data_IF_213246755193
#
_entry.id   IF_213246755193
#
_cell.length_a   1.000
_cell.length_b   1.000
_cell.length_c   1.000
_cell.angle_alpha   90.00
_cell.angle_beta   90.00
_cell.angle_gamma   90.00
#
_symmetry.space_group_name_H-M   'P 1'
#
loop_
_entity.id
_entity.type
_entity.pdbx_description
1 polymer ?
#
# COMPACT_ATOMS: atom_id res chain seq x y z
N UNK A 1 14.01 -28.96 -67.67
CA UNK A 1 15.15 -29.21 -66.60
C UNK A 1 15.04 -28.03 -65.68
N UNK A 2 13.86 -27.88 -64.37
CA UNK A 2 14.38 -28.48 -63.20
C UNK A 2 15.55 -27.50 -63.09
N UNK A 3 15.32 -26.29 -61.86
CA UNK A 3 15.56 -26.47 -60.38
C UNK A 3 16.25 -25.31 -60.54
N UNK A 4 15.93 -24.18 -59.17
CA UNK A 4 15.36 -24.02 -57.74
C UNK A 4 14.79 -23.11 -57.75
N UNK A 5 13.74 -22.81 -56.60
CA UNK A 5 13.42 -21.53 -56.14
C UNK A 5 14.09 -21.63 -54.34
N UNK A 6 14.40 -20.59 -53.96
CA UNK A 6 14.93 -20.72 -52.36
C UNK A 6 13.87 -19.77 -52.57
N UNK A 7 13.01 -19.84 -51.31
CA UNK A 7 12.09 -19.05 -51.21
C UNK A 7 12.91 -18.60 -49.57
N UNK A 8 13.10 -17.24 -50.15
CA UNK A 8 13.25 -16.40 -48.74
C UNK A 8 11.97 -16.00 -48.05
N UNK A 9 11.55 -15.84 -47.01
CA UNK A 9 11.10 -15.16 -46.59
C UNK A 9 11.26 -14.22 -45.48
N UNK A 10 11.22 -12.51 -46.15
CA UNK A 10 11.12 -11.82 -45.43
C UNK A 10 10.51 -11.57 -44.23
N UNK A 11 10.59 -11.99 -43.23
CA UNK A 11 9.55 -11.97 -42.03
C UNK A 11 9.98 -10.24 -41.55
N UNK A 12 9.06 -9.37 -41.97
CA UNK A 12 8.82 -7.82 -42.04
C UNK A 12 8.62 -7.52 -40.52
N UNK A 13 9.42 -7.69 -39.33
CA UNK A 13 9.05 -7.48 -37.97
C UNK A 13 8.26 -5.93 -38.26
N UNK A 14 7.33 -6.33 -37.82
CA UNK A 14 6.38 -4.43 -37.85
C UNK A 14 7.11 -3.93 -36.32
N UNK A 15 7.55 -2.78 -36.98
CA UNK A 15 8.07 -1.70 -36.44
C UNK A 15 7.15 -1.12 -35.40
N UNK A 16 6.14 -1.51 -34.54
CA UNK A 16 5.16 -0.68 -33.66
C UNK A 16 5.67 0.51 -33.19
N UNK A 17 5.47 1.61 -34.03
CA UNK A 17 5.34 2.99 -33.56
C UNK A 17 4.99 3.19 -32.42
N UNK A 18 4.75 3.49 -31.19
CA UNK A 18 4.14 4.25 -30.16
C UNK A 18 4.85 5.57 -30.11
N UNK A 19 3.65 6.09 -30.64
CA UNK A 19 4.09 7.70 -30.84
C UNK A 19 4.21 8.25 -29.47
N UNK A 20 5.71 8.44 -29.22
CA UNK A 20 5.97 9.20 -27.93
C UNK A 20 5.22 10.64 -27.71
N UNK A 21 4.53 10.72 -26.91
CA UNK A 21 3.79 12.02 -26.06
C UNK A 21 4.94 12.81 -25.33
N UNK A 22 5.45 13.35 -26.16
CA UNK A 22 6.27 14.58 -26.06
C UNK A 22 5.37 15.69 -26.24
N UNK A 23 4.96 16.85 -25.06
CA UNK A 23 4.34 17.96 -24.61
C UNK A 23 3.26 18.40 -23.46
N UNK A 24 3.26 18.74 -22.66
CA UNK A 24 3.87 20.15 -22.96
C UNK A 24 4.49 20.41 -20.93
N UNK A 25 5.59 21.07 -20.71
CA UNK A 25 6.17 21.80 -19.88
C UNK A 25 5.47 22.36 -18.13
N UNK A 26 5.95 22.65 -17.51
CA UNK A 26 6.17 23.08 -16.38
C UNK A 26 5.47 22.91 -14.95
N UNK A 27 5.85 21.69 -14.39
CA UNK A 27 5.74 21.28 -13.24
C UNK A 27 6.54 22.42 -12.54
N UNK A 28 6.81 22.97 -11.57
CA UNK A 28 7.22 23.22 -10.33
C UNK A 28 7.01 21.97 -9.86
N UNK A 29 9.05 22.35 -9.90
CA UNK A 29 9.62 21.18 -9.43
C UNK A 29 9.02 20.61 -8.06
N UNK A 30 8.47 19.60 -8.00
CA UNK A 30 8.20 18.80 -6.93
C UNK A 30 9.11 18.54 -5.80
N UNK A 31 9.53 19.52 -4.90
CA UNK A 31 10.84 19.20 -4.16
C UNK A 31 11.18 17.59 -3.71
N UNK A 32 11.47 17.10 -4.21
CA UNK A 32 11.80 15.77 -3.52
C UNK A 32 12.08 15.58 -1.89
N UNK A 33 11.09 14.87 -1.40
CA UNK A 33 10.79 14.42 -0.25
C UNK A 33 10.78 12.79 0.57
N UNK A 34 11.25 12.60 1.51
CA UNK A 34 11.27 11.64 2.09
C UNK A 34 9.97 10.82 2.02
N UNK A 35 9.90 9.55 1.40
CA UNK A 35 8.57 8.57 1.64
C UNK A 35 8.73 7.30 2.10
N UNK A 36 7.65 6.66 2.83
CA UNK A 36 7.85 5.65 3.53
C UNK A 36 7.69 4.05 2.02
N UNK A 37 8.32 3.32 2.71
CA UNK A 37 8.73 2.32 1.69
C UNK A 37 7.91 1.54 1.84
N UNK A 38 7.18 0.78 0.98
CA UNK A 38 6.30 -0.25 0.76
C UNK A 38 6.33 -1.57 -0.12
N UNK A 39 6.05 -2.34 0.07
CA UNK A 39 6.51 -3.70 0.00
C UNK A 39 5.12 -4.45 0.14
N UNK A 40 4.25 -4.93 -0.78
CA UNK A 40 2.72 -5.64 -1.30
C UNK A 40 2.90 -6.99 -1.72
N UNK A 41 1.91 -8.12 -1.31
CA UNK A 41 1.96 -9.50 -1.02
C UNK A 41 0.60 -9.82 -1.39
N UNK A 42 0.47 -10.54 -2.15
CA UNK A 42 -1.30 -11.26 -2.44
C UNK A 42 -1.02 -12.53 -1.27
N UNK A 43 -2.10 -12.89 -0.94
CA UNK A 43 -2.73 -14.06 -0.11
C UNK A 43 -3.73 -15.11 -1.25
N UNK A 44 -3.09 -15.99 -1.55
CA UNK A 44 -4.35 -16.92 -2.13
C UNK A 44 -5.06 -17.85 -0.98
N UNK A 45 -6.51 -18.05 -1.27
CA UNK A 45 -7.15 -19.02 -0.43
C UNK A 45 -7.95 -19.77 -0.82
N UNK A 46 -9.18 -20.36 -0.31
CA UNK A 46 -10.23 -21.41 -0.53
C UNK A 46 -10.92 -20.99 -2.20
N UNK A 47 -11.05 -19.32 -1.77
CA UNK A 47 -11.96 -18.64 -2.95
C UNK A 47 -10.77 -18.37 -4.34
N UNK A 48 -9.76 -18.77 -4.60
CA UNK A 48 -9.04 -18.22 -5.64
C UNK A 48 -8.90 -20.11 -6.91
N UNK A 49 -10.30 -20.31 -6.94
CA UNK A 49 -10.58 -21.54 -8.16
C UNK A 49 -10.61 -21.29 -8.89
N UNK A 50 -11.14 -20.23 -9.72
CA UNK A 50 -12.00 -19.68 -10.67
C UNK A 50 -11.44 -18.97 -11.72
N UNK A 51 -11.86 -18.22 -13.20
CA UNK A 51 -10.89 -17.72 -14.04
C UNK A 51 -10.48 -16.54 -13.45
N UNK A 52 -11.43 -15.48 -12.93
CA UNK A 52 -11.14 -14.21 -12.62
C UNK A 52 -9.79 -14.07 -11.10
N UNK A 53 -9.68 -15.34 -10.91
CA UNK A 53 -9.09 -15.29 -9.43
C UNK A 53 -7.51 -15.33 -10.31
N UNK A 54 -7.11 -15.87 -11.54
CA UNK A 54 -5.89 -15.59 -11.97
C UNK A 54 -6.08 -14.05 -12.65
N UNK A 55 -7.19 -13.56 -13.21
CA UNK A 55 -7.57 -12.10 -13.45
C UNK A 55 -7.09 -11.36 -12.19
N UNK A 56 -7.59 -11.22 -11.08
CA UNK A 56 -6.79 -10.25 -10.11
C UNK A 56 -5.40 -10.81 -9.27
N UNK A 57 -4.89 -11.84 -9.76
CA UNK A 57 -3.36 -11.52 -9.51
C UNK A 57 -2.92 -11.71 -10.14
N UNK A 58 -3.33 -11.39 -11.64
CA UNK A 58 -2.32 -10.68 -12.74
C UNK A 58 -2.33 -8.95 -12.49
N UNK A 59 -3.51 -8.62 -12.65
CA UNK A 59 -3.73 -7.55 -12.04
C UNK A 59 -3.14 -6.91 -10.49
N UNK A 60 -2.94 -7.27 -9.59
CA UNK A 60 -2.23 -7.20 -8.68
C UNK A 60 -0.88 -7.24 -9.32
N UNK A 61 -0.15 -7.61 -9.85
CA UNK A 61 1.08 -7.87 -10.37
C UNK A 61 1.40 -6.60 -10.96
N UNK A 62 0.47 -6.57 -12.17
CA UNK A 62 0.37 -5.10 -13.44
C UNK A 62 -0.12 -3.48 -12.44
N UNK A 63 -0.18 -3.97 -11.62
CA UNK A 63 -0.94 -2.66 -10.74
C UNK A 63 0.14 -1.68 -9.82
N UNK A 64 1.33 -0.64 -10.48
CA UNK A 64 1.66 0.20 -9.87
C UNK A 64 1.14 0.64 -8.14
N UNK A 65 2.35 0.40 -7.65
CA UNK A 65 2.25 1.21 -5.90
C UNK A 65 1.78 2.20 -6.21
N UNK A 66 1.11 2.57 -5.00
CA UNK A 66 1.15 4.26 -4.76
C UNK A 66 2.19 5.47 -5.13
N UNK A 67 2.19 5.85 -5.95
CA UNK A 67 3.41 7.22 -5.87
C UNK A 67 4.03 7.55 -4.78
N UNK A 68 3.17 7.48 -3.39
CA UNK A 68 3.36 8.33 -2.71
C UNK A 68 4.36 7.47 -1.37
N UNK A 69 4.93 6.15 -2.04
CA UNK A 69 5.58 5.34 -1.20
C UNK A 69 7.10 5.04 -2.12
N UNK A 70 8.29 4.44 -1.76
CA UNK A 70 9.12 3.86 -2.35
C UNK A 70 8.68 2.63 -2.43
N UNK A 71 8.81 2.37 -3.90
CA UNK A 71 8.94 0.20 -4.13
C UNK A 71 9.77 -0.12 -3.40
N UNK A 72 9.67 -0.68 -2.27
CA UNK A 72 10.68 -1.95 -1.47
C UNK A 72 9.89 -3.31 -1.74
N UNK A 73 9.25 -3.38 -3.26
CA UNK A 73 9.04 -5.02 -3.14
C UNK A 73 10.28 -5.78 -3.56
N UNK A 74 10.16 -7.35 -3.35
CA UNK A 74 11.21 -8.40 -3.30
C UNK A 74 10.67 -8.61 -4.92
N UNK A 75 11.43 -9.82 -5.17
CA UNK A 75 11.10 -10.54 -5.96
C UNK A 75 9.53 -11.16 -6.10
N UNK A 76 8.84 -11.29 -7.30
CA UNK A 76 7.85 -11.87 -7.60
C UNK A 76 7.50 -12.90 -6.43
N UNK A 77 8.38 -14.00 -6.46
CA UNK A 77 8.42 -15.65 -5.94
C UNK A 77 7.92 -14.86 -4.26
N UNK A 78 8.32 -13.94 -3.81
CA UNK A 78 8.17 -13.79 -2.32
C UNK A 78 6.90 -12.79 -2.30
N UNK A 79 6.17 -12.38 -3.40
CA UNK A 79 5.45 -11.46 -3.13
C UNK A 79 3.76 -12.41 -2.96
N UNK A 80 3.79 -13.78 -3.21
CA UNK A 80 2.59 -14.54 -3.41
C UNK A 80 2.60 -15.48 -2.56
N UNK A 81 1.48 -15.34 -1.66
CA UNK A 81 1.69 -16.38 -0.33
C UNK A 81 0.20 -17.59 -0.42
N UNK A 82 0.48 -19.35 -0.86
CA UNK A 82 -0.81 -19.69 -0.75
C UNK A 82 -1.32 -19.75 0.69
N UNK A 83 -2.00 -19.37 0.98
CA UNK A 83 -2.26 -19.83 2.57
C UNK A 83 -2.59 -21.07 3.26
N UNK A 84 -3.41 -22.06 2.20
CA UNK A 84 -3.64 -24.05 2.35
C UNK A 84 -2.58 -24.20 2.57
N UNK A 85 -1.02 -23.97 2.07
CA UNK A 85 0.17 -24.43 2.47
C UNK A 85 0.43 -24.45 3.09
N UNK A 86 0.24 -22.99 4.46
CA UNK A 86 0.65 -22.63 5.53
C UNK A 86 0.02 -23.35 6.59
N UNK A 87 0.20 -24.56 7.81
CA UNK A 87 0.00 -25.36 8.12
C UNK A 87 0.71 -24.64 9.55
N UNK A 88 -0.58 -24.75 10.80
CA UNK A 88 -0.22 -23.68 11.34
C UNK A 88 -0.51 -24.59 12.73
N UNK A 89 0.45 -24.96 14.25
CA UNK A 89 0.43 -25.61 15.13
C UNK A 89 -0.27 -24.38 16.12
N UNK A 90 -1.22 -24.92 17.16
CA UNK A 90 -1.39 -23.88 18.61
C UNK A 90 -0.55 -23.18 19.16
N UNK A 91 0.83 -24.14 19.37
CA UNK A 91 1.73 -23.45 20.16
C UNK A 91 2.43 -22.11 18.69
N UNK A 92 2.63 -22.05 17.88
CA UNK A 92 2.89 -21.36 16.71
C UNK A 92 2.06 -19.99 16.36
N UNK A 93 1.02 -20.39 16.83
CA UNK A 93 0.00 -18.78 17.04
C UNK A 93 -0.35 -18.49 17.90
N UNK A 94 -0.21 -19.40 19.32
CA UNK A 94 0.35 -18.45 20.41
C UNK A 94 1.55 -17.51 20.65
N UNK A 95 3.15 -17.94 19.73
CA UNK A 95 3.68 -17.62 19.97
C UNK A 95 3.66 -16.37 18.61
N UNK A 96 3.47 -16.40 17.56
CA UNK A 96 3.12 -15.42 16.60
C UNK A 96 2.09 -13.96 16.91
N UNK A 97 1.38 -13.82 17.77
CA UNK A 97 0.35 -13.73 18.20
C UNK A 97 0.22 -13.20 19.13
N UNK A 98 1.43 -13.74 20.12
CA UNK A 98 1.55 -13.37 21.99
C UNK A 98 0.28 -14.19 22.20
N UNK A 99 0.55 -14.53 23.78
CA UNK A 99 -0.41 -14.53 24.59
C UNK A 99 -1.12 -13.50 25.22
N UNK A 100 -2.62 -12.98 24.88
CA UNK A 100 -3.40 -12.75 25.19
C UNK A 100 -3.31 -12.05 26.48
N UNK A 101 -2.46 -11.01 26.70
CA UNK A 101 -2.35 -10.41 27.71
C UNK A 101 -3.74 -9.13 27.29
N UNK A 102 -4.61 -9.07 27.84
CA UNK A 102 -5.36 -8.20 27.97
C UNK A 102 -5.23 -6.42 28.17
N UNK A 103 -4.76 -6.20 27.54
CA UNK A 103 -5.14 -4.59 27.75
C UNK A 103 -6.07 -3.96 26.72
N UNK A 104 -7.12 -3.97 27.17
CA UNK A 104 -8.26 -3.50 26.67
C UNK A 104 -8.25 -2.85 26.19
N UNK A 105 -7.91 -2.15 25.19
CA UNK A 105 -8.21 -0.85 24.27
C UNK A 105 -9.56 -0.39 24.61
N UNK A 106 -9.99 0.65 24.60
CA UNK A 106 -11.27 1.06 24.81
C UNK A 106 -11.57 0.97 22.92
N UNK A 107 -10.82 1.05 21.69
CA UNK A 107 -11.01 0.66 20.64
C UNK A 107 -11.46 -0.94 20.03
N UNK A 108 -10.28 -1.66 21.19
CA UNK A 108 -11.11 -2.92 21.25
C UNK A 108 -12.80 -3.43 21.85
N UNK A 109 -12.52 -2.53 22.83
CA UNK A 109 -13.95 -2.78 23.28
C UNK A 109 -15.35 -2.26 22.88
N UNK A 110 -14.96 -1.34 21.51
CA UNK A 110 -16.05 -0.79 20.39
C UNK A 110 -15.78 -1.72 18.83
N UNK A 111 -14.50 -2.44 18.85
CA UNK A 111 -14.18 -3.37 17.70
C UNK A 111 -14.90 -4.37 18.15
N UNK A 112 -15.05 -4.85 19.40
CA UNK A 112 -15.69 -5.77 19.79
C UNK A 112 -17.32 -6.17 20.25
N UNK A 113 -17.54 -4.46 20.66
CA UNK A 113 -19.12 -4.65 20.36
C UNK A 113 -19.61 -4.33 19.12
N UNK A 114 -18.97 -3.85 18.37
CA UNK A 114 -19.62 -3.64 17.05
C UNK A 114 -19.29 -4.97 16.26
N UNK A 115 -18.19 -5.72 16.21
CA UNK A 115 -18.62 -7.21 15.69
C UNK A 115 -18.95 -7.97 16.44
N UNK A 116 -19.15 -7.70 17.50
CA UNK A 116 -20.25 -8.76 18.55
C UNK A 116 -21.46 -8.51 18.29
N UNK A 117 -22.35 -7.26 17.94
CA UNK A 117 -23.34 -6.63 17.26
C UNK A 117 -23.90 -7.13 15.96
N UNK A 118 -22.06 -6.99 14.62
CA UNK A 118 -21.87 -7.24 13.47
C UNK A 118 -22.26 -8.82 13.46
N UNK A 119 -21.76 -9.80 14.20
CA UNK A 119 -21.54 -11.14 14.12
C UNK A 119 -22.67 -11.84 14.73
N UNK A 120 -23.83 -11.48 14.97
CA UNK A 120 -25.22 -11.86 15.66
C UNK A 120 -26.18 -10.59 14.88
N UNK A 121 -26.39 -9.81 14.04
CA UNK A 121 -27.24 -9.39 13.46
C UNK A 121 -26.87 -9.39 11.28
N UNK A 122 -25.16 -9.18 11.01
CA UNK A 122 -25.61 -9.41 9.78
C UNK A 122 -24.39 -10.30 8.96
N UNK A 123 -24.23 -10.90 9.10
CA UNK A 123 -23.65 -12.44 7.90
C UNK A 123 -24.53 -13.63 7.49
N UNK A 124 -25.10 -12.94 6.72
CA UNK A 124 -25.87 -13.95 5.88
C UNK A 124 -25.03 -15.57 5.32
N UNK A 125 -24.09 -16.31 5.78
CA UNK A 125 -23.91 -17.40 6.02
C UNK A 125 -22.83 -17.57 4.18
N UNK A 126 -22.06 -16.11 3.65
CA UNK A 126 -21.01 -16.50 2.80
C UNK A 126 -20.09 -15.85 4.02
N UNK A 127 -19.42 -16.84 4.62
CA UNK A 127 -18.16 -16.38 6.01
C UNK A 127 -17.36 -17.79 5.65
N UNK A 128 -16.28 -17.10 4.67
CA UNK A 128 -15.51 -17.50 5.10
C UNK A 128 -14.49 -17.49 6.54
N UNK A 129 -14.62 -18.88 7.27
CA UNK A 129 -14.51 -19.62 8.52
C UNK A 129 -13.06 -19.07 8.84
N UNK A 130 -12.01 -19.03 7.97
CA UNK A 130 -10.41 -18.41 8.46
C UNK A 130 -10.38 -17.44 9.08
N UNK A 131 -10.48 -17.27 10.40
CA UNK A 131 -10.57 -16.44 11.59
C UNK A 131 -9.44 -15.32 10.77
N UNK A 132 -9.42 -14.08 10.94
CA UNK A 132 -8.27 -13.05 10.38
C UNK A 132 -6.85 -13.24 11.44
N UNK A 133 -6.97 -14.18 12.36
CA UNK A 133 -6.05 -14.02 13.14
C UNK A 133 -4.98 -15.54 12.88
N UNK A 134 -6.30 -16.26 12.40
CA UNK A 134 -5.46 -17.12 11.51
C UNK A 134 -4.17 -16.79 10.18
N UNK A 135 -5.16 -16.01 9.41
CA UNK A 135 -4.09 -15.48 8.71
C UNK A 135 -2.86 -14.27 8.69
N UNK A 136 -3.35 -13.44 9.89
CA UNK A 136 -2.15 -12.61 10.19
C UNK A 136 -1.16 -14.07 10.62
N UNK A 137 -1.27 -14.99 11.55
CA UNK A 137 -0.17 -16.01 12.21
C UNK A 137 0.67 -16.60 10.58
N UNK A 138 -0.40 -17.21 9.50
CA UNK A 138 0.19 -17.22 8.32
C UNK A 138 1.21 -16.65 7.90
N UNK A 139 0.77 -15.35 7.57
CA UNK A 139 1.98 -14.18 7.01
C UNK A 139 2.89 -14.30 8.17
N UNK A 140 3.40 -14.22 9.35
CA UNK A 140 4.02 -14.23 10.26
C UNK A 140 4.80 -15.38 10.27
N UNK A 141 3.96 -16.71 10.19
CA UNK A 141 5.17 -17.72 9.73
C UNK A 141 6.12 -17.73 8.21
N UNK A 142 5.45 -17.35 7.69
CA UNK A 142 5.88 -17.10 6.09
C UNK A 142 6.72 -16.30 6.11
N UNK A 143 6.68 -15.01 6.81
CA UNK A 143 7.43 -14.04 6.93
C UNK A 143 9.20 -14.67 7.73
N UNK A 144 8.93 -15.36 8.56
CA UNK A 144 10.02 -15.79 9.45
C UNK A 144 10.99 -17.29 8.49
N UNK A 145 10.00 -17.70 7.60
CA UNK A 145 10.28 -18.96 6.96
C UNK A 145 11.23 -18.47 6.03
N UNK A 146 10.93 -17.19 5.27
CA UNK A 146 11.61 -16.42 4.03
C UNK A 146 12.64 -15.83 4.17
N UNK A 147 12.36 -15.07 5.65
CA UNK A 147 13.43 -14.42 5.97
C UNK A 147 13.36 -13.05 4.97
N UNK A 148 11.79 -12.69 4.98
CA UNK A 148 11.29 -11.46 4.07
C UNK A 148 11.80 -9.87 4.88
N UNK A 149 11.90 -9.78 6.21
CA UNK A 149 12.72 -9.04 6.95
C UNK A 149 14.37 -8.40 6.63
N UNK A 150 14.93 -9.92 6.56
CA UNK A 150 16.34 -9.82 6.46
C UNK A 150 16.53 -8.98 4.93
N UNK A 151 15.69 -9.74 3.89
CA UNK A 151 15.70 -9.43 2.64
C UNK A 151 15.57 -7.72 2.34
N UNK A 152 14.44 -7.16 3.18
CA UNK A 152 14.31 -5.70 3.00
C UNK A 152 15.16 -4.79 3.60
N UNK A 153 16.18 -5.47 4.54
CA UNK A 153 17.11 -4.84 5.48
C UNK A 153 18.45 -4.80 4.17
N UNK A 154 18.51 -6.23 3.33
CA UNK A 154 19.59 -6.23 2.36
C UNK A 154 19.16 -5.56 1.39
N UNK A 155 18.21 -4.83 1.03
CA UNK A 155 17.74 -4.02 -0.30
C UNK A 155 18.09 -2.67 0.20
N UNK A 156 17.20 -2.31 1.30
CA UNK A 156 17.64 -0.49 1.91
C UNK A 156 19.35 -0.73 1.84
N UNK A 157 20.23 -1.39 2.24
CA UNK A 157 21.94 -1.90 2.47
C UNK A 157 22.15 -1.88 0.88
N UNK A 158 21.18 -2.20 0.06
CA UNK A 158 21.62 -2.70 -1.44
C UNK A 158 22.92 -3.71 -1.42
N UNK A 159 22.37 -4.55 -1.25
CA UNK A 159 23.63 -6.12 -0.67
C UNK A 159 24.03 -6.53 -1.96
N UNK A 160 25.36 -6.70 -2.43
CA UNK A 160 25.94 -7.06 -3.44
C UNK A 160 27.06 -8.05 -3.59
N UNK A 161 28.32 -8.03 -4.31
CA UNK A 161 29.21 -8.79 -3.98
C UNK A 161 30.15 -7.97 -3.34
N UNK A 162 30.94 -8.77 -2.26
CA UNK A 162 31.95 -8.16 -1.31
C UNK A 162 33.02 -7.08 -2.15
N UNK A 163 32.79 -6.08 -1.84
CA UNK A 163 33.88 -4.87 -2.10
C UNK A 163 35.00 -4.83 -1.43
N UNK A 164 36.25 -5.04 -1.93
CA UNK A 164 37.64 -4.83 -1.30
C UNK A 164 37.92 -3.68 -0.37
N UNK A 165 37.41 -2.73 -1.90
CA UNK A 165 37.58 -0.78 -1.66
C UNK A 165 37.05 -0.70 -0.38
N UNK A 166 35.51 -0.78 -0.19
CA UNK A 166 34.68 -0.56 0.77
C UNK A 166 34.70 -1.50 1.77
N UNK A 167 35.18 -2.83 2.02
CA UNK A 167 35.48 -3.63 2.72
C UNK A 167 34.03 -4.35 2.94
N UNK A 168 32.96 -3.63 2.10
CA UNK A 168 31.27 -4.53 2.74
C UNK A 168 30.81 -5.10 1.47
N UNK A 169 29.93 -6.02 1.95
CA UNK A 169 29.07 -6.31 0.41
C UNK A 169 27.72 -5.42 0.63
N UNK A 170 27.49 -4.28 0.87
CA UNK A 170 26.44 -3.44 1.39
C UNK A 170 27.07 -2.61 1.09
N UNK A 171 26.33 -1.55 0.41
CA UNK A 171 26.24 0.23 0.56
C UNK A 171 24.97 0.76 1.11
N UNK A 172 25.52 2.64 0.93
CA UNK A 172 24.47 3.08 1.62
C UNK A 172 23.73 3.84 0.71
N UNK A 173 23.60 3.62 -0.85
CA UNK A 173 23.29 4.60 -1.76
C UNK A 173 21.57 4.80 -1.68
N UNK A 174 20.67 3.73 -1.58
CA UNK A 174 19.80 4.14 -1.20
C UNK A 174 19.26 4.69 -0.30
N UNK A 175 19.86 4.20 1.07
CA UNK A 175 19.33 5.32 2.31
C UNK A 175 19.59 6.58 1.74
N UNK A 176 20.85 6.90 1.16
CA UNK A 176 21.08 8.35 0.87
C UNK A 176 20.01 8.74 -0.34
N UNK A 177 19.96 7.95 -1.53
CA UNK A 177 18.78 8.51 -2.22
C UNK A 177 17.63 8.80 -1.95
N UNK A 178 17.07 8.04 -1.03
CA UNK A 178 15.54 8.17 -0.10
C UNK A 178 15.63 9.26 0.76
N UNK A 179 16.57 9.14 1.71
CA UNK A 179 17.02 10.57 2.85
C UNK A 179 17.37 11.78 2.45
N UNK A 180 17.51 11.83 0.86
CA UNK A 180 18.10 13.31 0.29
C UNK A 180 19.14 13.93 1.33
N UNK A 181 19.98 12.85 1.86
CA UNK A 181 21.21 13.59 2.11
C UNK A 181 22.21 14.06 0.94
N UNK A 182 23.08 14.95 1.42
CA UNK A 182 23.96 15.79 0.45
C UNK A 182 25.50 14.55 0.04
N UNK A 183 25.12 13.96 -0.72
CA UNK A 183 26.85 13.59 -1.00
C UNK A 183 27.83 13.62 -0.61
N UNK A 184 28.09 14.61 -0.83
CA UNK A 184 29.56 15.05 -0.46
C UNK A 184 29.99 14.67 1.19
N UNK A 185 29.25 15.98 1.79
CA UNK A 185 29.05 16.00 3.42
C UNK A 185 29.40 14.25 4.16
N UNK A 186 28.41 13.42 3.32
CA UNK A 186 28.10 11.77 4.51
C UNK A 186 28.54 11.16 3.49
N UNK A 187 29.46 11.40 2.55
CA UNK A 187 31.03 10.15 1.59
C UNK A 187 32.08 10.59 2.43
N UNK A 188 32.22 12.49 3.22
CA UNK A 188 33.68 12.56 3.63
C UNK A 188 33.26 11.57 5.01
N UNK A 189 32.30 11.87 6.05
CA UNK A 189 32.17 10.97 6.99
C UNK A 189 31.82 9.31 6.87
N UNK A 190 31.37 8.56 5.85
CA UNK A 190 31.80 7.19 5.61
C UNK A 190 32.79 7.03 5.32
N UNK A 191 33.85 7.59 4.44
CA UNK A 191 35.02 7.40 3.91
C UNK A 191 35.85 7.10 5.32
N UNK A 192 35.96 8.44 5.98
CA UNK A 192 36.76 8.32 6.94
C UNK A 192 36.40 6.90 8.59
N UNK A 193 36.11 6.00 8.39
CA UNK A 193 35.21 4.92 8.68
C UNK A 193 35.19 5.38 10.78
N UNK A 194 34.64 6.36 10.83
CA UNK A 194 34.85 6.85 12.74
C UNK A 194 33.58 5.81 12.44
N UNK A 195 33.91 5.89 13.83
CA UNK A 195 32.23 5.52 14.48
C UNK A 195 31.47 6.67 14.84
N UNK A 196 31.75 8.21 14.74
CA UNK A 196 30.84 9.04 14.40
C UNK A 196 29.95 8.52 12.61
N UNK A 197 30.85 8.63 11.53
CA UNK A 197 30.55 8.44 10.85
C UNK A 197 29.09 7.72 10.35
N UNK A 198 29.60 6.66 11.19
CA UNK A 198 28.28 4.88 11.33
C UNK A 198 27.31 5.42 12.59
N UNK A 199 27.50 6.32 13.07
CA UNK A 199 26.49 6.84 14.01
C UNK A 199 25.28 7.57 13.31
N UNK A 200 26.22 9.07 12.60
CA UNK A 200 25.19 9.41 11.47
C UNK A 200 24.68 8.96 10.84
N UNK A 201 24.88 7.77 10.35
CA UNK A 201 24.44 6.95 9.20
C UNK A 201 23.22 6.13 9.70
N UNK A 202 23.48 5.68 10.97
CA UNK A 202 22.41 4.86 11.80
C UNK A 202 21.17 5.93 12.32
N UNK A 203 21.46 7.21 12.67
CA UNK A 203 20.68 8.01 12.95
C UNK A 203 19.54 8.26 11.72
N UNK A 204 20.48 8.75 10.84
CA UNK A 204 19.80 8.73 8.93
C UNK A 204 18.96 8.01 9.09
N UNK A 205 19.21 6.25 9.07
CA UNK A 205 18.78 5.37 8.03
C UNK A 205 17.68 4.59 9.15
N UNK A 206 18.08 5.59 10.36
CA UNK A 206 16.62 4.50 11.06
C UNK A 206 14.87 5.18 10.66
N UNK A 207 15.12 6.10 11.06
CA UNK A 207 13.68 6.79 10.41
C UNK A 207 13.27 6.10 9.12
N UNK A 208 13.99 6.06 7.99
CA UNK A 208 13.65 5.71 6.62
C UNK A 208 13.33 4.12 6.69
N UNK A 209 14.24 3.08 7.39
CA UNK A 209 14.21 1.95 7.38
C UNK A 209 13.23 1.59 8.20
N UNK A 210 12.70 1.92 9.41
CA UNK A 210 11.73 1.82 10.32
C UNK A 210 10.73 2.11 9.61
N UNK A 211 10.73 3.03 8.70
CA UNK A 211 9.22 3.56 7.95
C UNK A 211 9.10 2.30 6.56
N UNK A 212 9.29 1.39 6.75
CA UNK A 212 9.14 0.13 5.71
C UNK A 212 8.09 -0.97 6.54
N UNK A 213 7.13 -0.67 5.42
CA UNK A 213 5.50 -1.53 5.62
C UNK A 213 5.70 -2.76 4.37
N UNK A 214 4.83 -3.61 5.36
CA UNK A 214 4.50 -4.88 4.30
C UNK A 214 3.21 -4.71 4.37
N UNK A 215 2.72 -4.75 3.28
CA UNK A 215 0.96 -4.80 3.21
C UNK A 215 0.41 -6.31 2.52
N UNK A 216 -0.01 -7.32 3.24
CA UNK A 216 -0.46 -8.46 2.75
C UNK A 216 -1.96 -8.84 1.98
N UNK A 217 -2.27 -8.37 0.89
CA UNK A 217 -3.33 -8.24 0.83
C UNK A 217 -4.34 -9.99 0.75
N UNK A 218 -5.49 -10.09 0.88
CA UNK A 218 -6.19 -11.29 0.49
C UNK A 218 -8.03 -11.06 0.09
N UNK A 219 -8.35 -11.44 -1.39
CA UNK A 219 -8.95 -10.99 -2.06
C UNK A 219 -10.22 -12.16 -1.71
N UNK A 220 -11.29 -11.52 -1.64
CA UNK A 220 -12.57 -12.22 -1.78
C UNK A 220 -13.07 -11.86 -2.38
N UNK A 221 -13.70 -13.08 -3.09
CA UNK A 221 -14.73 -13.03 -4.59
C UNK A 221 -15.97 -13.37 -4.19
N UNK A 222 -17.13 -11.85 -3.84
CA UNK A 222 -18.53 -12.43 -4.07
C UNK A 222 -19.43 -11.63 -5.18
N UNK A 223 -20.60 -12.80 -5.40
CA UNK A 223 -21.20 -12.33 -6.59
C UNK A 223 -22.60 -11.72 -5.82
N UNK A 224 -22.81 -11.14 -6.68
CA UNK A 224 -23.98 -10.15 -6.04
C UNK A 224 -24.83 -10.61 -6.10
N UNK A 225 -25.38 -12.03 -7.18
CA UNK A 225 -26.39 -12.63 -6.66
C UNK A 225 -26.92 -13.67 -5.28
N UNK A 226 -25.45 -14.21 -4.93
CA UNK A 226 -25.83 -14.60 -3.15
C UNK A 226 -25.50 -13.64 -2.20
N UNK A 227 -25.59 -12.39 -2.10
CA UNK A 227 -25.58 -11.41 -1.39
C UNK A 227 -27.42 -11.10 -1.71
N UNK A 228 -27.80 -11.14 -2.62
CA UNK A 228 -29.46 -10.25 -2.94
C UNK A 228 -30.15 -11.82 -2.83
N UNK A 229 -29.61 -13.25 -2.67
CA UNK A 229 -30.55 -14.11 -2.37
C UNK A 229 -30.58 -14.40 -0.88
N UNK A 230 -29.39 -13.86 -0.43
CA UNK A 230 -29.24 -13.97 1.24
C UNK A 230 -30.24 -12.63 2.10
N UNK A 231 -30.05 -11.43 1.25
CA UNK A 231 -31.09 -10.30 1.60
C UNK A 231 -32.21 -10.71 1.63
N UNK A 232 -32.85 -11.41 0.80
CA UNK A 232 -34.20 -11.87 0.19
C UNK A 232 -34.85 -12.89 1.16
N UNK A 233 -33.66 -14.07 1.99
CA UNK A 233 -34.09 -14.47 2.68
C UNK A 233 -33.89 -13.98 4.12
N UNK A 234 -33.52 -13.11 4.87
CA UNK A 234 -33.26 -12.33 5.65
C UNK A 234 -34.45 -11.47 6.15
N UNK A 235 -35.07 -10.83 4.93
CA UNK A 235 -36.61 -9.83 4.81
C UNK A 235 -37.78 -10.77 5.54
N UNK A 236 -37.47 -11.75 5.30
CA UNK A 236 -38.31 -12.86 5.98
C UNK A 236 -38.44 -13.12 7.09
N UNK A 237 -37.34 -12.94 8.19
CA UNK A 237 -37.13 -13.13 9.30
C UNK A 237 -37.27 -12.10 9.95
N UNK A 238 -38.11 -11.41 10.90
CA UNK A 238 -38.30 -10.37 11.71
C UNK A 238 -37.19 -9.52 11.46
N UNK A 239 -37.87 -8.38 10.74
CA UNK A 239 -37.87 -6.37 11.47
C UNK A 239 -36.86 -5.89 11.32
N UNK A 240 -35.47 -6.57 11.13
CA UNK A 240 -34.11 -5.99 11.93
C UNK A 240 -33.37 -5.10 10.70
N UNK A 241 -33.24 -3.74 11.07
CA UNK A 241 -32.75 -3.23 10.19
C UNK A 241 -31.19 -3.65 9.81
N UNK A 242 -30.89 -4.21 8.86
CA UNK A 242 -29.98 -4.24 8.44
C UNK A 242 -28.63 -3.13 7.81
N UNK A 243 -27.54 -3.01 8.75
CA UNK A 243 -26.90 -1.51 8.67
C UNK A 243 -25.55 -2.12 7.66
N UNK A 244 -25.67 -1.65 6.33
CA UNK A 244 -24.42 -2.02 5.54
C UNK A 244 -23.24 -0.95 5.68
N UNK A 245 -22.37 -1.76 6.09
CA UNK A 245 -21.12 -0.96 6.21
C UNK A 245 -20.41 -0.83 4.90
N UNK A 246 -20.94 1.08 4.11
CA UNK A 246 -20.39 1.29 3.14
C UNK A 246 -21.57 1.81 2.11
N UNK A 247 -21.80 3.09 3.03
CA UNK A 247 -22.64 3.80 2.03
C UNK A 247 -23.40 3.66 0.66
N UNK A 248 -24.24 2.82 0.54
CA UNK A 248 -25.63 3.34 -0.30
C UNK A 248 -26.74 2.76 0.07
N UNK A 249 -27.08 3.75 0.85
CA UNK A 249 -28.69 3.11 1.45
C UNK A 249 -30.05 3.72 0.65
N UNK A 250 -30.23 2.99 -0.29
CA UNK A 250 -31.44 3.02 -1.05
C UNK A 250 -31.94 2.13 -1.90
N UNK A 251 -32.51 1.13 -1.05
CA UNK A 251 -33.35 0.07 -2.05
C UNK A 251 -34.34 -1.39 -1.01
N UNK A 252 -34.76 0.01 0.15
CA UNK A 252 -36.32 -0.66 0.80
C UNK A 252 -37.27 -0.18 -0.22
N UNK A 253 -37.94 -0.83 -1.05
CA UNK A 253 -39.01 -0.51 -1.60
C UNK A 253 -38.76 -0.17 -2.97
N UNK A 254 -38.72 -0.06 -4.09
CA UNK A 254 -38.67 -0.39 -5.24
C UNK A 254 -38.70 -1.76 -6.26
N UNK A 255 -39.59 -3.12 -6.37
CA UNK A 255 -39.27 -4.20 -7.03
C UNK A 255 -39.01 -3.33 -8.61
N UNK A 256 -37.93 -3.59 -9.35
CA UNK A 256 -37.98 -3.96 -10.31
C UNK A 256 -36.92 -5.35 -10.85
N UNK A 257 -37.25 -6.30 -11.35
CA UNK A 257 -36.63 -7.02 -12.41
C UNK A 257 -35.23 -7.09 -13.04
N UNK A 258 -34.25 -6.56 -12.30
CA UNK A 258 -32.78 -6.45 -13.10
C UNK A 258 -31.58 -6.78 -12.14
N UNK A 259 -31.93 -8.08 -12.25
CA UNK A 259 -30.47 -8.70 -11.49
C UNK A 259 -29.20 -8.72 -12.15
N UNK A 260 -28.54 -7.51 -12.43
CA UNK A 260 -27.52 -7.10 -12.70
C UNK A 260 -26.38 -7.69 -12.47
N UNK A 261 -25.62 -8.59 -13.35
CA UNK A 261 -24.35 -9.24 -13.13
C UNK A 261 -23.40 -8.66 -12.98
N UNK A 262 -23.40 -7.97 -11.65
CA UNK A 262 -21.87 -7.11 -11.30
C UNK A 262 -21.71 -8.38 -10.04
N UNK A 263 -19.86 -7.62 -9.86
CA UNK A 263 -19.21 -8.71 -8.86
C UNK A 263 -18.52 -7.30 -7.81
N UNK A 264 -18.49 -7.97 -7.11
CA UNK A 264 -17.82 -7.52 -5.96
C UNK A 264 -16.83 -8.12 -5.37
N UNK A 265 -15.11 -7.28 -5.72
CA UNK A 265 -14.30 -7.95 -4.99
C UNK A 265 -14.00 -6.94 -3.70
N UNK A 266 -13.93 -7.84 -2.17
CA UNK A 266 -13.37 -7.51 -0.94
C UNK A 266 -11.92 -7.86 -0.95
N UNK A 267 -11.17 -6.79 -0.16
CA UNK A 267 -10.22 -7.19 -0.03
C UNK A 267 -9.27 -6.86 0.93
N UNK A 268 -8.78 -7.89 1.85
CA UNK A 268 -8.66 -7.37 3.17
C UNK A 268 -6.54 -7.68 3.32
N UNK A 269 -6.59 -6.00 3.77
CA UNK A 269 -4.87 -5.59 3.74
C UNK A 269 -4.55 -5.80 5.04
N UNK A 270 -3.89 -6.50 5.59
CA UNK A 270 -2.77 -6.77 6.63
C UNK A 270 -1.54 -5.92 6.61
N UNK A 271 -1.27 -5.11 7.85
CA UNK A 271 -0.34 -4.23 7.64
C UNK A 271 0.59 -4.03 8.53
N UNK A 272 2.00 -4.48 8.33
CA UNK A 272 3.08 -4.90 8.96
C UNK A 272 4.12 -3.59 8.45
N UNK A 273 5.29 -3.42 9.78
CA UNK A 273 6.21 -2.84 10.10
C UNK A 273 7.75 -3.46 10.14
N UNK A 274 8.29 -2.99 9.54
CA UNK A 274 10.09 -3.52 9.65
C UNK A 274 10.02 -3.22 10.86
N UNK A 275 10.31 -3.92 12.04
CA UNK A 275 11.16 -3.39 12.89
C UNK A 275 12.61 -3.33 13.30
N UNK A 276 12.79 -1.80 12.82
CA UNK A 276 13.98 -1.08 12.88
C UNK A 276 14.46 -0.49 14.18
N UNK A 277 15.12 -0.42 15.18
CA UNK A 277 16.01 0.62 15.84
C UNK A 277 17.30 0.86 15.96
N UNK A 278 17.96 1.61 16.89
CA UNK A 278 19.26 1.66 17.33
C UNK A 278 19.66 0.83 17.82
N UNK A 279 19.28 -0.44 18.45
CA UNK A 279 19.87 -1.92 19.28
C UNK A 279 20.11 -2.67 17.99
N UNK A 280 19.26 -2.89 17.10
CA UNK A 280 18.68 -3.78 15.68
C UNK A 280 20.03 -3.02 14.72
N UNK A 281 20.24 -1.81 14.84
CA UNK A 281 20.93 -1.39 13.29
C UNK A 281 22.44 -1.09 14.12
N UNK A 282 22.56 -1.24 15.84
CA UNK A 282 23.88 -1.02 15.88
C UNK A 282 24.26 -2.36 16.12
N UNK A 283 23.66 -3.58 16.26
CA UNK A 283 23.90 -4.85 16.02
C UNK A 283 24.50 -5.37 14.42
N UNK A 284 23.31 -4.96 13.54
CA UNK A 284 23.72 -5.35 11.65
C UNK A 284 25.14 -4.57 11.57
N UNK A 285 25.50 -3.26 11.92
CA UNK A 285 26.30 -2.13 11.34
C UNK A 285 28.10 -3.71 12.12
N UNK A 286 27.86 -3.78 13.54
CA UNK A 286 28.93 -3.78 13.99
C UNK A 286 28.97 -5.68 13.58
N UNK A 287 28.21 -6.60 13.23
CA UNK A 287 28.26 -8.01 12.85
C UNK A 287 27.92 -8.48 11.65
N UNK A 288 27.52 -8.01 10.68
CA UNK A 288 27.48 -8.08 9.29
C UNK A 288 27.64 -7.11 8.34
N UNK A 289 27.98 -5.82 8.69
CA UNK A 289 28.24 -4.82 7.31
C UNK A 289 29.54 -4.93 7.20
N UNK A 290 30.40 -5.34 7.57
CA UNK A 290 31.79 -4.93 7.12
C UNK A 290 32.02 -6.92 7.11
N UNK A 291 31.18 -8.07 6.87
CA UNK A 291 31.61 -9.52 7.06
C UNK A 291 31.43 -10.10 5.60
N UNK A 292 32.57 -10.56 5.58
CA UNK A 292 32.63 -11.20 3.95
C UNK A 292 31.91 -12.41 3.81
N UNK A 293 31.52 -13.35 5.21
CA UNK A 293 30.30 -14.45 4.91
C UNK A 293 29.46 -13.90 5.20
N UNK A 294 27.93 -13.92 4.52
CA UNK A 294 26.85 -13.01 4.59
C UNK A 294 25.58 -14.14 5.37
N UNK A 295 26.46 -15.66 5.34
CA UNK A 295 25.57 -16.71 5.87
C UNK A 295 24.37 -16.62 7.21
N UNK A 296 25.29 -15.98 7.86
CA UNK A 296 24.77 -15.74 9.16
C UNK A 296 23.63 -14.63 9.07
N UNK A 297 24.18 -13.55 8.61
CA UNK A 297 23.07 -12.24 8.16
C UNK A 297 21.44 -13.02 7.52
N UNK A 298 21.69 -14.12 6.34
CA UNK A 298 20.77 -14.97 5.84
C UNK A 298 19.85 -15.52 6.54
N UNK A 299 20.54 -16.39 7.60
CA UNK A 299 19.66 -17.29 8.61
C UNK A 299 19.28 -16.79 9.62
N UNK A 300 20.13 -15.54 10.24
CA UNK A 300 19.65 -14.43 11.57
C UNK A 300 18.19 -14.29 12.13
N UNK A 301 17.37 -14.83 12.65
CA UNK A 301 15.72 -14.39 13.13
C UNK A 301 15.63 -12.68 13.90
N UNK A 302 16.99 -12.31 13.85
CA UNK A 302 16.78 -10.74 14.54
C UNK A 302 15.90 -9.89 13.94
N UNK A 303 16.11 -10.17 12.72
CA UNK A 303 15.03 -8.98 12.04
C UNK A 303 13.61 -9.58 11.78
N UNK A 304 12.42 -8.87 12.12
CA UNK A 304 11.15 -8.88 12.07
C UNK A 304 10.39 -8.16 11.67
N UNK A 305 9.11 -8.64 11.45
CA UNK A 305 7.77 -7.89 11.20
C UNK A 305 7.12 -7.76 12.35
N UNK A 306 6.73 -6.37 12.84
CA UNK A 306 5.40 -6.34 13.73
C UNK A 306 4.27 -5.93 12.84
N UNK A 307 3.14 -6.43 13.08
CA UNK A 307 1.69 -6.26 12.90
C UNK A 307 1.04 -5.00 13.37
N UNK A 308 0.77 -4.29 12.62
CA UNK A 308 0.06 -2.83 13.03
C UNK A 308 -1.12 -3.08 12.90
N UNK A 309 -1.95 -3.27 12.16
CA UNK A 309 -3.29 -3.80 11.79
C UNK A 309 -4.03 -4.34 10.88
N UNK A 310 -4.79 -4.44 10.73
CA UNK A 310 -5.54 -5.17 9.36
C UNK A 310 -7.10 -4.21 9.26
N UNK A 311 -7.27 -4.03 7.53
CA UNK A 311 -8.15 -3.20 7.23
C UNK A 311 -9.19 -3.90 6.19
N UNK A 312 -10.73 -3.61 6.06
CA UNK A 312 -10.94 -4.23 4.80
C UNK A 312 -11.91 -3.45 3.97
N UNK A 313 -11.71 -3.87 2.98
CA UNK A 313 -12.33 -2.77 1.61
C UNK A 313 -13.22 -3.23 1.32
N UNK A 314 -14.18 -2.96 0.34
CA UNK A 314 -15.07 -3.37 -0.51
C UNK A 314 -15.18 -2.64 -1.48
N UNK A 315 -15.28 -2.68 -3.24
CA UNK A 315 -15.11 -2.03 -4.56
C UNK A 315 -16.49 -2.64 -5.04
N UNK A 316 -17.42 -2.07 -4.86
CA UNK A 316 -18.74 -1.72 -6.24
C UNK A 316 -18.21 -1.76 -7.38
N UNK A 317 -17.76 -2.04 -8.52
CA UNK A 317 -18.05 -1.92 -9.76
C UNK A 317 -19.76 -2.44 -10.08
N UNK A 318 -20.61 -1.24 -10.21
CA UNK A 318 -21.69 -1.42 -10.82
C UNK A 318 -21.28 -1.54 -12.50
N UNK A 319 -21.55 -2.70 -13.30
CA UNK A 319 -22.23 -2.81 -14.57
C UNK A 319 -23.34 -1.85 -14.62
N UNK A 320 -23.64 -0.87 -15.13
CA UNK A 320 -24.95 -0.19 -15.96
C UNK A 320 -25.12 -1.46 -17.06
N UNK A 321 -26.37 -1.65 -17.16
CA UNK A 321 -26.73 -2.32 -17.99
C UNK A 321 -26.36 -1.81 -19.96
N UNK A 322 -25.85 -0.33 -19.92
CA UNK A 322 -25.25 0.18 -21.32
C UNK A 322 -23.79 -0.17 -21.04
N UNK A 323 -22.93 -0.35 -19.93
CA UNK A 323 -21.42 0.13 -20.35
C UNK A 323 -20.92 -1.29 -21.35
N UNK A 324 -20.30 -1.53 -22.36
CA UNK A 324 -19.29 -2.26 -23.59
C UNK A 324 -18.15 -2.86 -22.58
N UNK A 325 -18.25 -3.01 -21.29
CA UNK A 325 -16.73 -2.92 -20.64
C UNK A 325 -16.85 -4.53 -20.31
N UNK A 326 -15.73 -5.25 -20.42
CA UNK A 326 -15.59 -6.83 -20.93
C UNK A 326 -15.89 -7.45 -19.11
N UNK A 327 -16.64 -8.39 -18.93
CA UNK A 327 -15.81 -9.17 -17.37
C UNK A 327 -14.29 -8.84 -17.13
N UNK A 328 -13.45 -9.20 -17.51
CA UNK A 328 -11.67 -9.08 -17.37
C UNK A 328 -11.63 -7.57 -17.05
N UNK A 329 -11.85 -6.98 -17.70
CA UNK A 329 -12.12 -5.17 -16.73
C UNK A 329 -12.79 -4.86 -16.10
N UNK A 330 -13.76 -4.94 -15.64
CA UNK A 330 -14.82 -5.07 -14.34
C UNK A 330 -13.91 -5.64 -13.43
N UNK A 331 -13.18 -6.81 -13.49
CA UNK A 331 -12.58 -7.45 -12.29
C UNK A 331 -11.51 -6.71 -11.81
N UNK A 332 -10.78 -6.22 -13.11
CA UNK A 332 -9.61 -5.27 -13.38
C UNK A 332 -9.55 -3.98 -12.25
N UNK A 333 -10.80 -3.27 -12.85
CA UNK A 333 -10.90 -2.32 -12.05
C UNK A 333 -11.28 -2.02 -10.38
N UNK A 334 -12.41 -3.00 -10.33
CA UNK A 334 -12.87 -3.53 -8.96
C UNK A 334 -11.45 -3.72 -8.21
N UNK A 335 -10.61 -4.60 -8.65
CA UNK A 335 -9.32 -5.51 -8.05
C UNK A 335 -8.54 -4.11 -7.40
N UNK A 336 -8.25 -2.96 -8.57
CA UNK A 336 -7.15 -1.67 -8.17
C UNK A 336 -7.80 -1.00 -7.15
N UNK A 337 -9.11 -0.91 -7.84
CA UNK A 337 -9.67 -0.10 -6.73
C UNK A 337 -9.89 -0.77 -5.22
N UNK A 338 -10.19 -1.46 -5.20
CA UNK A 338 -9.92 -2.45 -3.59
C UNK A 338 -8.78 -2.09 -2.86
N UNK A 339 -7.94 -2.54 -3.60
CA UNK A 339 -6.11 -2.37 -3.20
C UNK A 339 -6.12 -0.74 -3.06
N UNK A 340 -6.82 -0.07 -3.58
CA UNK A 340 -6.79 1.60 -3.00
C UNK A 340 -7.22 2.22 -2.09
N UNK A 341 -8.75 1.39 -1.85
CA UNK A 341 -9.59 1.97 -1.07
C UNK A 341 -8.89 0.96 0.19
N UNK A 342 -8.62 -0.35 0.24
CA UNK A 342 -7.80 -0.84 1.33
C UNK A 342 -6.44 0.13 1.93
N UNK A 343 -5.79 0.39 1.13
CA UNK A 343 -4.60 1.27 1.26
C UNK A 343 -5.12 2.50 1.82
N UNK A 344 -5.72 2.97 1.51
CA UNK A 344 -6.56 4.29 1.92
C UNK A 344 -7.15 4.22 3.26
N UNK A 345 -7.51 3.53 3.46
CA UNK A 345 -8.11 2.94 5.38
C UNK A 345 -7.28 2.50 6.17
N UNK A 346 -6.28 2.11 5.82
CA UNK A 346 -5.10 1.73 6.69
C UNK A 346 -4.32 2.84 7.03
N UNK A 347 -4.65 4.02 5.73
CA UNK A 347 -3.71 5.76 6.17
C UNK A 347 -4.62 6.15 6.74
N UNK A 348 -5.51 5.88 7.03
CA UNK A 348 -6.59 6.89 7.92
C UNK A 348 -6.88 6.20 9.55
N UNK A 349 -6.39 5.26 9.43
CA UNK A 349 -6.76 4.61 10.74
C UNK A 349 -4.94 4.30 11.38
N UNK A 350 -3.82 4.07 10.76
CA UNK A 350 -2.64 4.06 11.33
C UNK A 350 -1.96 5.21 11.19
N UNK A 351 -1.53 6.06 12.00
CA UNK A 351 -0.71 7.26 11.28
C UNK A 351 0.43 6.98 11.20
N UNK A 352 1.20 5.75 11.49
CA UNK A 352 2.39 5.33 11.22
C UNK A 352 2.33 5.14 9.50
N UNK A 353 1.46 5.08 9.18
CA UNK A 353 1.58 4.47 7.60
C UNK A 353 0.62 5.55 6.70
N UNK A 354 0.76 6.57 7.55
CA UNK A 354 0.24 8.16 6.31
C UNK A 354 1.51 8.64 5.46
N UNK A 355 0.67 9.05 4.26
CA UNK A 355 1.31 9.46 3.35
C UNK A 355 1.75 10.82 3.61
N UNK A 356 2.60 11.77 2.88
CA UNK A 356 2.93 13.06 2.75
C UNK A 356 2.81 13.16 1.47
N UNK A 357 1.73 14.39 0.96
CA UNK A 357 1.94 15.02 -0.19
C UNK A 357 2.19 16.34 -0.24
N UNK A 358 2.86 16.60 -1.11
CA UNK A 358 3.58 18.21 -1.79
C UNK A 358 2.32 18.92 -2.06
N UNK A 359 2.01 20.23 -1.43
CA UNK A 359 1.48 21.25 -2.41
C UNK A 359 1.80 21.45 -3.45
N UNK A 360 0.78 21.70 -4.41
CA UNK A 360 1.27 21.93 -5.50
C UNK A 360 0.98 23.55 -6.13
N UNK A 361 -0.58 24.34 -5.69
CA UNK A 361 -0.48 25.73 -6.03
C UNK A 361 -0.69 26.24 -4.61
N UNK A 362 -0.44 27.29 -3.67
CA UNK A 362 -0.70 28.52 -2.76
C UNK A 362 -1.20 29.50 -3.39
N UNK A 363 -1.11 29.95 -4.00
CA UNK A 363 -2.07 30.82 -4.91
C UNK A 363 -2.55 30.83 -6.10
N UNK A 364 -3.52 31.39 -6.71
CA UNK A 364 -5.06 32.07 -5.84
C UNK A 364 -5.40 30.77 -4.50
N UNK A 365 -5.66 29.48 -5.05
CA UNK A 365 -5.92 28.44 -4.26
C UNK A 365 -5.19 27.49 -3.79
N UNK A 366 -5.42 27.08 -3.04
CA UNK A 366 -4.29 25.81 -1.84
C UNK A 366 -4.56 24.61 -2.54
N UNK A 367 -4.05 24.06 -3.64
CA UNK A 367 -3.88 22.53 -3.67
C UNK A 367 -3.21 21.65 -3.92
N UNK A 368 -3.48 20.36 -3.27
CA UNK A 368 -2.61 19.26 -3.89
C UNK A 368 -3.26 18.09 -4.53
N UNK A 369 -1.61 16.79 -5.29
CA UNK A 369 -2.55 15.73 -6.10
C UNK A 369 -2.99 14.76 -5.35
N UNK A 370 -4.07 15.15 -4.32
CA UNK A 370 -4.72 13.95 -3.78
C UNK A 370 -6.48 14.23 -3.54
N UNK A 371 -6.67 12.67 -3.41
CA UNK A 371 -8.27 12.69 -4.09
C UNK A 371 -9.10 11.64 -3.27
N UNK A 372 -10.18 11.37 -4.27
CA UNK A 372 -11.05 9.94 -3.90
C UNK A 372 -10.13 8.57 -3.84
N UNK A 373 -9.22 8.58 -4.89
CA UNK A 373 -8.21 7.23 -4.34
C UNK A 373 -7.26 7.13 -3.14
N UNK A 374 -7.02 7.98 -2.46
CA UNK A 374 -6.27 8.61 -1.47
C UNK A 374 -7.42 7.91 0.12
N UNK A 375 -8.80 8.03 -0.56
CA UNK A 375 -9.81 8.35 0.57
C UNK A 375 -9.80 9.65 1.20
N UNK A 376 -9.78 10.44 0.51
CA UNK A 376 -9.84 12.31 0.77
C UNK A 376 -11.57 12.13 0.88
N UNK A 377 -12.15 13.09 2.16
CA UNK A 377 -13.36 13.51 2.05
C UNK A 377 -13.34 14.57 2.31
N UNK A 378 -14.62 15.38 2.43
CA UNK A 378 -14.93 16.94 2.23
C UNK A 378 -14.75 16.98 3.75
N UNK A 379 -13.96 17.96 4.04
CA UNK A 379 -13.91 18.04 5.49
C UNK A 379 -12.88 17.73 5.90
N UNK A 380 -12.14 16.47 5.74
CA UNK A 380 -10.56 16.02 5.63
C UNK A 380 -10.02 17.04 6.68
N UNK A 381 -9.21 17.12 7.63
CA UNK A 381 -8.29 17.96 8.31
C UNK A 381 -6.84 17.63 7.70
N UNK A 382 -5.46 18.41 7.03
CA UNK A 382 -4.52 18.07 6.88
C UNK A 382 -3.22 19.03 7.46
N UNK A 383 -2.90 18.52 8.68
CA UNK A 383 -1.33 19.79 8.63
C UNK A 383 -0.66 19.49 7.70
N UNK A 384 -0.08 21.12 7.69
CA UNK A 384 1.15 21.46 6.78
C UNK A 384 2.86 21.26 7.25
N UNK A 385 3.41 20.53 6.90
CA UNK A 385 4.79 20.61 6.82
C UNK A 385 5.59 20.71 6.07
N UNK A 386 6.52 21.75 7.22
CA UNK A 386 7.50 22.63 6.38
C UNK A 386 8.76 21.96 6.69
N UNK A 387 10.16 21.57 5.76
CA UNK A 387 11.17 20.68 5.86
C UNK A 387 12.65 21.84 6.33
N UNK A 388 12.75 21.48 7.34
CA UNK A 388 14.09 21.65 7.97
C UNK A 388 15.05 20.97 7.95
N UNK A 389 16.28 21.73 7.79
CA UNK A 389 17.55 21.04 7.30
C UNK A 389 18.26 20.99 8.96
N UNK A 390 18.73 20.40 9.71
CA UNK A 390 19.77 20.57 10.27
C UNK A 390 20.96 20.81 9.77
N UNK A 391 21.97 22.05 10.09
CA UNK A 391 23.00 22.59 9.86
C UNK A 391 24.24 22.17 10.38
N UNK A 392 24.58 21.40 10.88
CA UNK A 392 25.50 20.57 11.42
C UNK A 392 25.36 19.16 10.99
N UNK A 393 24.33 18.70 10.63
CA UNK A 393 24.02 17.57 10.51
C UNK A 393 23.77 16.86 8.37
N UNK A 394 23.06 18.21 8.00
CA UNK A 394 22.70 18.05 7.40
C UNK A 394 21.20 16.92 7.28
N UNK A 395 20.89 16.86 8.17
CA UNK A 395 19.45 15.82 8.31
C UNK A 395 18.36 16.23 8.50
N UNK A 396 17.29 16.06 7.81
CA UNK A 396 16.06 16.74 6.85
C UNK A 396 14.62 15.90 8.02
N UNK A 397 14.09 16.98 8.95
CA UNK A 397 12.86 17.02 9.81
C UNK A 397 11.50 17.71 8.88
N UNK A 398 10.92 17.40 9.69
CA UNK A 398 9.55 18.14 9.27
C UNK A 398 8.85 18.63 10.65
N UNK A 399 8.48 19.72 10.18
CA UNK A 399 7.83 20.64 11.40
C UNK A 399 5.92 20.75 11.03
N UNK A 400 5.68 21.39 11.88
CA UNK A 400 4.31 21.85 11.52
C UNK A 400 4.22 22.68 11.79
N UNK A 401 3.69 23.68 10.28
CA UNK A 401 3.52 25.25 9.94
C UNK A 401 1.61 25.21 9.94
N UNK A 402 1.18 24.95 9.89
CA UNK A 402 -0.23 24.92 9.87
C UNK A 402 -1.11 23.88 9.88
N UNK A 403 -2.99 24.10 9.52
CA UNK A 403 -3.95 23.04 9.34
C UNK A 403 -4.46 23.60 8.13
N UNK A 404 -4.78 22.79 7.21
CA UNK A 404 -5.75 23.39 6.09
C UNK A 404 -6.65 21.75 6.10
N UNK A 405 -7.95 22.64 5.16
CA UNK A 405 -9.01 21.32 5.62
C UNK A 405 -9.66 20.99 3.76
N UNK A 406 -9.71 20.22 3.35
CA UNK A 406 -10.30 19.73 2.19
C UNK A 406 -11.88 20.11 1.86
N UNK A 407 -11.75 21.00 0.49
CA UNK A 407 -12.58 21.58 0.66
C UNK A 407 -13.81 20.85 -0.02
N UNK A 408 -15.27 21.71 0.07
CA UNK A 408 -16.44 20.73 -0.26
C UNK A 408 -16.73 20.87 -1.75
N UNK A 409 -16.59 19.49 -2.19
CA UNK A 409 -17.43 19.47 -3.60
C UNK A 409 -15.79 19.86 -4.77
N UNK A 410 -15.04 19.98 -4.12
CA UNK A 410 -13.46 20.04 -4.98
C UNK A 410 -12.54 19.38 -4.83
N UNK A 411 -13.04 18.21 -4.12
CA UNK A 411 -12.19 16.59 -4.13
C UNK A 411 -11.98 16.17 -5.83
N UNK A 412 -10.70 15.72 -6.32
CA UNK A 412 -10.40 15.20 -7.24
C UNK A 412 -10.48 13.80 -7.10
N UNK A 413 -11.38 13.51 -8.57
CA UNK A 413 -11.78 12.02 -8.44
C UNK A 413 -10.05 11.36 -9.28
N UNK A 414 -9.13 11.27 -8.80
CA UNK A 414 -7.95 10.10 -9.20
C UNK A 414 -8.31 8.93 -9.35
N UNK A 415 -9.72 8.01 -9.13
CA UNK A 415 -9.55 6.73 -8.86
C UNK A 415 -9.81 6.15 -10.50
N UNK A 416 -9.35 4.88 -10.30
CA UNK A 416 -8.55 4.19 -11.71
C UNK A 416 -9.85 3.91 -12.76
N UNK A 417 -9.73 4.66 -13.87
CA UNK A 417 -10.67 4.25 -14.81
C UNK A 417 -11.57 5.22 -14.52
N UNK A 418 -11.68 6.57 -13.86
CA UNK A 418 -12.52 7.75 -13.35
C UNK A 418 -12.73 8.14 -14.85
N UNK A 419 -12.09 8.43 -14.98
CA UNK A 419 -12.16 9.03 -16.78
C UNK A 419 -12.63 8.97 -18.07
N UNK A 420 -12.81 7.32 -18.16
CA UNK A 420 -13.14 6.48 -18.83
C UNK A 420 -14.25 6.46 -18.43
N UNK A 421 -15.13 6.42 -17.42
CA UNK A 421 -16.46 6.82 -16.70
C UNK A 421 -17.30 7.66 -17.20
N UNK A 422 -16.72 9.11 -17.21
CA UNK A 422 -17.54 10.13 -17.49
C UNK A 422 -17.34 10.88 -18.58
N UNK A 423 -18.46 10.64 -19.36
CA UNK A 423 -18.19 11.75 -20.99
C UNK A 423 -17.62 13.03 -20.95
N UNK A 424 -17.32 13.43 -19.66
CA UNK A 424 -16.88 14.95 -19.45
C UNK A 424 -15.78 14.89 -18.87
N UNK A 425 -14.76 15.72 -19.67
CA UNK A 425 -13.39 16.13 -18.93
C UNK A 425 -13.61 15.95 -17.72
N UNK A 426 -12.64 15.81 -16.55
CA UNK A 426 -12.87 16.06 -15.16
C UNK A 426 -12.48 17.70 -14.93
N UNK A 427 -12.92 18.32 -14.64
CA UNK A 427 -12.65 20.12 -14.31
C UNK A 427 -11.51 19.99 -13.10
N UNK A 428 -10.93 19.42 -12.41
CA UNK A 428 -10.71 19.13 -11.25
C UNK A 428 -9.27 17.83 -11.28
N UNK A 429 -8.32 18.39 -11.49
CA UNK A 429 -7.33 17.65 -10.84
C UNK A 429 -6.06 17.64 -10.12
N UNK A 430 -6.31 18.22 -9.11
CA UNK A 430 -6.00 18.35 -7.54
C UNK A 430 -7.00 18.57 -6.77
N UNK A 431 -7.23 18.20 -5.53
CA UNK A 431 -7.88 18.24 -4.09
C UNK A 431 -7.63 20.36 -3.71
N UNK A 432 -8.67 20.84 -3.97
CA UNK A 432 -8.52 22.43 -3.19
C UNK A 432 -9.02 22.26 -1.75
N UNK A 433 -7.88 22.90 -1.10
CA UNK A 433 -8.17 22.81 0.21
C UNK A 433 -8.15 24.53 0.85
N UNK A 434 -8.74 24.57 2.03
CA UNK A 434 -9.50 26.00 2.76
C UNK A 434 -8.39 26.23 4.63
N UNK A 435 -8.18 27.27 4.34
CA UNK A 435 -6.99 27.62 5.87
C UNK A 435 -6.00 27.54 5.43
N UNK A 436 -5.65 28.14 3.94
CA UNK A 436 -4.26 28.40 3.23
C UNK A 436 -3.60 29.71 4.65
N UNK A 437 -2.82 30.04 4.66
CA UNK A 437 -2.03 31.20 4.72
C UNK A 437 -0.65 31.69 4.11
N UNK A 438 -0.48 33.00 4.50
CA UNK A 438 0.33 33.50 3.66
C UNK A 438 1.87 32.52 3.88
N UNK A 439 2.13 31.90 5.15
CA UNK A 439 3.30 30.79 5.27
C UNK A 439 3.29 29.32 4.06
N UNK A 440 2.25 29.28 4.13
CA UNK A 440 2.19 28.37 3.28
C UNK A 440 2.78 28.11 1.89
N UNK A 441 3.44 27.43 1.39
CA UNK A 441 4.18 27.89 0.02
C UNK A 441 4.13 26.13 -0.91
N UNK A 442 4.16 26.30 -2.18
CA UNK A 442 4.50 25.35 -2.72
C UNK A 442 5.72 24.27 -2.48
N UNK A 443 5.43 23.01 -2.50
CA UNK A 443 5.85 22.27 -2.10
C UNK A 443 6.58 21.82 -0.95
N UNK A 444 5.89 22.53 0.55
CA UNK A 444 5.29 21.95 1.44
C UNK A 444 4.73 20.82 1.10
N UNK A 445 4.87 19.84 2.62
CA UNK A 445 3.88 18.64 2.46
C UNK A 445 2.88 18.49 3.37
N UNK A 446 2.05 18.08 3.23
CA UNK A 446 0.71 17.71 3.68
C UNK A 446 0.49 16.36 4.26
N UNK A 447 0.02 15.91 5.49
CA UNK A 447 0.06 14.95 5.93
C UNK A 447 -1.67 14.84 6.62
N UNK A 448 -2.49 13.61 6.37
CA UNK A 448 -3.58 13.89 6.90
C UNK A 448 -3.96 13.46 8.52
N UNK A 449 -4.60 14.53 9.45
CA UNK A 449 -4.86 14.37 10.93
C UNK A 449 -6.50 13.89 10.84
N UNK A 450 -6.48 13.07 12.21
CA UNK A 450 -7.68 12.84 12.40
C UNK A 450 -8.76 13.80 13.51
#
# INVERSE_FOLDING_TARGET
MNVMIKNVVLVVFGLGFIPGIMGQDKNSEVSDYMRSSLYTMIAEDHGFAFAEAQTIKTTFFETPLPEKFNDHNLEKKYRHINLREIRLTQTEINRLLGTKQKKQSMLGKRLKRTLNDVTNVATLGIVDTTSNDKIRAQFLKYFEQNKIANQLVAKWFNQGVYDTITKSAFNMELIKQRGLYNATELDKSIASHSKLGLSLLADAGENLINNTFVVGIRFNYVDKASISNKLGQAANSSGTVFGVVGGTLALASRATNTIGKGYVVQATAFLYQLEWNEEIGGTFYQKYYNEKDLKQFAEDGMFKLKFIGEETAWADVQSTTLSNVSQKDLVQRATVRSIDNAIAKLQREFEVFRTKTPLVTTEPTLTAGIGLKEGVESGDKFEVLEKIQDAETGLISYQRVGVIKAAKRKIWDNRYAADEESEEEQPIKATEFSGGNKKMVPGMLIRQIN
#
